data_IF_840297903891
#
_entry.id   IF_840297903891
#
_cell.length_a   1.000
_cell.length_b   1.000
_cell.length_c   1.000
_cell.angle_alpha   90.00
_cell.angle_beta   90.00
_cell.angle_gamma   90.00
#
_symmetry.space_group_name_H-M   'P 1'
#
loop_
_entity.id
_entity.type
_entity.pdbx_description
1 polymer ?
#
# COMPACT_ATOMS: atom_id res chain seq x y z
N UNK A 1 29.19 -30.96 28.30
CA UNK A 1 27.87 -30.24 27.30
C UNK A 1 27.69 -28.94 27.63
N UNK A 2 27.71 -27.78 27.01
CA UNK A 2 27.12 -26.80 27.09
C UNK A 2 25.99 -26.47 25.82
N UNK A 3 24.61 -26.49 26.09
CA UNK A 3 24.00 -26.06 24.65
C UNK A 3 24.64 -24.73 23.67
N UNK A 4 24.66 -25.28 22.53
CA UNK A 4 24.99 -23.92 21.89
C UNK A 4 23.70 -22.69 21.91
N UNK A 5 24.10 -21.72 22.35
CA UNK A 5 23.58 -20.71 22.63
C UNK A 5 22.56 -20.15 20.86
N UNK A 6 21.04 -19.99 20.67
CA UNK A 6 21.06 -19.94 19.30
C UNK A 6 21.28 -18.55 18.73
N UNK A 7 22.05 -18.24 17.86
CA UNK A 7 23.00 -17.26 17.11
C UNK A 7 21.60 -16.62 16.44
N UNK A 8 20.62 -15.66 16.63
CA UNK A 8 19.22 -15.37 16.42
C UNK A 8 19.81 -14.12 15.29
N UNK A 9 19.57 -14.21 13.76
CA UNK A 9 20.36 -13.55 12.72
C UNK A 9 19.47 -12.16 13.25
N UNK A 10 20.42 -11.17 12.57
CA UNK A 10 19.81 -9.77 12.71
C UNK A 10 18.53 -9.10 11.48
N UNK A 11 18.58 -9.97 10.85
CA UNK A 11 16.91 -9.96 10.04
C UNK A 11 15.89 -10.60 10.95
N UNK A 12 15.94 -11.76 11.94
CA UNK A 12 14.97 -12.05 12.46
C UNK A 12 14.71 -11.17 13.73
N UNK A 13 15.36 -10.72 14.40
CA UNK A 13 15.60 -9.66 15.19
C UNK A 13 14.66 -8.57 14.85
N UNK A 14 15.18 -8.39 13.12
CA UNK A 14 14.36 -7.09 12.67
C UNK A 14 13.65 -7.18 12.61
N UNK A 15 12.90 -8.13 12.28
CA UNK A 15 11.87 -8.58 11.60
C UNK A 15 10.78 -8.67 13.04
N UNK A 16 10.88 -9.22 14.04
CA UNK A 16 10.62 -9.40 15.37
C UNK A 16 10.07 -7.82 15.81
N UNK A 17 11.19 -6.82 15.82
CA UNK A 17 11.01 -5.49 15.69
C UNK A 17 9.72 -4.58 15.18
N UNK A 18 9.64 -5.09 13.72
CA UNK A 18 8.32 -4.67 12.82
C UNK A 18 7.36 -5.16 13.26
N UNK A 19 6.93 -6.55 13.64
CA UNK A 19 6.09 -7.29 13.93
C UNK A 19 5.51 -6.83 15.33
N UNK A 20 6.01 -6.16 16.18
CA UNK A 20 5.54 -5.72 17.32
C UNK A 20 5.35 -4.08 17.23
N UNK A 21 6.07 -3.16 16.32
CA UNK A 21 5.47 -2.05 15.47
C UNK A 21 4.07 -2.00 15.06
N UNK A 22 4.23 -2.97 14.04
CA UNK A 22 2.77 -2.84 13.66
C UNK A 22 1.53 -3.59 14.60
N UNK A 23 2.10 -4.23 15.91
CA UNK A 23 0.51 -4.65 16.65
C UNK A 23 0.59 -3.61 17.63
N UNK A 24 1.65 -2.82 17.96
CA UNK A 24 1.47 -1.37 19.01
C UNK A 24 0.61 -0.14 18.11
N UNK A 25 0.89 0.10 16.92
CA UNK A 25 0.19 1.20 16.00
C UNK A 25 -1.27 0.40 15.93
N UNK A 26 -1.10 -0.61 15.51
CA UNK A 26 -2.72 -1.21 15.25
C UNK A 26 -3.75 -1.71 16.51
N UNK A 27 -3.16 -1.49 17.55
CA UNK A 27 -3.44 -1.32 19.02
C UNK A 27 -3.65 -0.20 19.66
N UNK A 28 -3.14 0.87 19.16
CA UNK A 28 -3.31 2.39 19.36
C UNK A 28 -4.55 2.85 18.63
N UNK A 29 -4.29 2.50 17.39
CA UNK A 29 -5.63 2.70 16.42
C UNK A 29 -7.02 2.57 17.17
N UNK A 30 -6.81 0.76 16.91
CA UNK A 30 -8.56 0.51 18.09
C UNK A 30 -8.97 1.63 19.00
N UNK A 31 -7.68 1.52 20.20
CA UNK A 31 -7.86 2.14 21.33
C UNK A 31 -8.74 3.81 20.95
N UNK A 32 -8.04 4.35 19.84
CA UNK A 32 -8.81 5.70 19.31
C UNK A 32 -9.81 5.40 18.93
N UNK A 33 -10.32 4.41 18.10
CA UNK A 33 -11.57 4.61 17.36
C UNK A 33 -12.44 4.05 18.24
N UNK A 34 -12.13 3.33 19.28
CA UNK A 34 -13.32 2.71 20.20
C UNK A 34 -13.60 4.10 21.34
N UNK A 35 -12.47 4.95 21.49
CA UNK A 35 -12.96 6.25 21.93
C UNK A 35 -13.55 6.83 21.45
N UNK A 36 -12.95 7.60 19.98
CA UNK A 36 -14.27 8.27 19.41
C UNK A 36 -15.24 7.71 18.91
N UNK A 37 -15.90 6.70 18.73
CA UNK A 37 -16.93 6.21 18.39
C UNK A 37 -17.95 5.95 19.36
N UNK A 38 -17.47 5.92 21.00
CA UNK A 38 -17.91 6.06 22.18
C UNK A 38 -18.16 6.94 22.90
N UNK A 39 -17.94 7.79 22.64
CA UNK A 39 -17.66 9.84 22.62
C UNK A 39 -18.60 10.14 21.94
N UNK A 40 -18.73 9.64 20.35
CA UNK A 40 -19.99 10.01 19.32
C UNK A 40 -20.90 9.93 19.70
N UNK A 41 -21.19 8.22 20.16
CA UNK A 41 -22.75 7.95 20.56
C UNK A 41 -23.04 8.58 21.41
N UNK A 42 -22.28 9.04 22.59
CA UNK A 42 -22.81 9.47 23.92
C UNK A 42 -23.19 11.04 23.41
N UNK A 43 -22.82 11.79 22.55
CA UNK A 43 -23.14 13.18 21.88
C UNK A 43 -24.37 13.03 21.13
N UNK A 44 -24.66 12.25 20.71
CA UNK A 44 -26.04 11.73 19.86
C UNK A 44 -26.75 11.40 20.67
N UNK A 45 -26.65 10.49 21.75
CA UNK A 45 -27.89 9.85 22.41
C UNK A 45 -28.11 10.89 23.65
N UNK A 46 -27.49 12.08 24.23
CA UNK A 46 -28.15 13.48 24.83
C UNK A 46 -28.91 14.43 23.79
N UNK A 47 -29.20 13.60 22.97
CA UNK A 47 -30.44 14.73 22.44
C UNK A 47 -31.81 14.01 22.17
N UNK A 48 -31.56 12.41 22.52
CA UNK A 48 -33.08 11.56 22.90
C UNK A 48 -33.16 10.52 23.78
N UNK A 49 -34.05 11.10 24.65
CA UNK A 49 -34.17 10.70 26.35
C UNK A 49 -34.60 8.98 25.65
N UNK A 50 -34.36 8.10 24.80
CA UNK A 50 -34.81 6.98 24.80
C UNK A 50 -33.40 5.97 25.45
N UNK A 51 -33.48 5.32 26.44
CA UNK A 51 -32.64 4.26 27.31
C UNK A 51 -32.85 3.61 26.48
N UNK A 52 -32.79 2.97 25.07
CA UNK A 52 -32.34 1.81 24.56
C UNK A 52 -31.19 0.98 24.47
N UNK A 53 -30.88 -0.56 25.44
CA UNK A 53 -29.98 -1.13 25.14
C UNK A 53 -29.51 -1.28 23.82
N UNK A 54 -27.71 -1.02 23.32
CA UNK A 54 -27.67 -0.91 22.14
C UNK A 54 -26.88 -1.94 21.45
N UNK A 55 -27.27 -3.13 20.82
CA UNK A 55 -27.26 -3.93 20.38
C UNK A 55 -26.16 -3.95 19.56
N UNK A 56 -24.68 -4.38 19.03
CA UNK A 56 -24.01 -3.98 18.31
C UNK A 56 -24.48 -4.86 17.14
N UNK A 57 -25.06 -4.44 15.80
CA UNK A 57 -25.02 -5.06 14.81
C UNK A 57 -23.99 -5.27 13.86
N UNK A 58 -23.85 -6.35 13.80
CA UNK A 58 -22.30 -6.55 13.24
C UNK A 58 -22.60 -7.23 11.86
N UNK A 59 -22.85 -6.90 11.02
CA UNK A 59 -22.61 -7.30 9.59
C UNK A 59 -21.87 -6.87 8.51
N UNK A 60 -21.26 -8.10 8.09
CA UNK A 60 -19.85 -8.36 7.00
C UNK A 60 -20.63 -7.53 6.05
N UNK A 61 -20.00 -6.48 5.57
CA UNK A 61 -20.55 -5.77 4.39
C UNK A 61 -19.64 -5.28 3.61
N UNK A 62 -19.75 -5.82 2.33
CA UNK A 62 -18.70 -5.80 1.48
C UNK A 62 -18.30 -4.46 1.02
N UNK A 63 -16.96 -3.73 0.44
CA UNK A 63 -16.99 -2.11 -0.06
C UNK A 63 -17.10 -2.09 -1.38
N UNK A 64 -17.18 -2.93 -2.22
CA UNK A 64 -17.47 -3.37 -3.64
C UNK A 64 -17.83 -4.65 -4.01
N UNK A 65 -18.36 -4.47 -4.78
CA UNK A 65 -19.71 -5.50 -5.86
C UNK A 65 -18.87 -6.32 -6.70
N UNK A 66 -18.60 -7.56 -6.93
CA UNK A 66 -18.35 -7.83 -8.23
C UNK A 66 -18.60 -8.20 -9.17
N UNK A 67 -18.49 -7.56 -10.69
CA UNK A 67 -19.25 -7.27 -11.67
C UNK A 67 -18.54 -7.94 -12.78
N UNK A 68 -19.26 -9.11 -13.39
CA UNK A 68 -18.59 -10.02 -14.58
C UNK A 68 -18.91 -8.76 -15.71
N UNK A 69 -18.12 -8.69 -16.57
CA UNK A 69 -17.69 -8.29 -18.01
C UNK A 69 -17.36 -9.74 -19.02
N UNK A 70 -18.00 -9.28 -20.28
CA UNK A 70 -17.81 -10.30 -21.32
C UNK A 70 -16.67 -9.66 -21.83
N UNK A 71 -15.39 -10.64 -22.06
CA UNK A 71 -14.41 -10.39 -22.54
C UNK A 71 -14.22 -9.82 -23.83
N UNK A 72 -15.17 -9.61 -24.25
CA UNK A 72 -15.08 -8.69 -25.92
C UNK A 72 -15.83 -6.99 -25.10
N UNK A 73 -15.94 -6.99 -23.95
CA UNK A 73 -16.15 -5.57 -23.36
C UNK A 73 -14.78 -4.48 -23.51
N UNK A 74 -15.46 -3.58 -24.17
CA UNK A 74 -14.20 -2.55 -24.78
C UNK A 74 -13.71 -1.91 -23.35
N UNK A 75 -14.31 -2.21 -22.14
CA UNK A 75 -13.88 -1.23 -20.99
C UNK A 75 -13.08 -2.21 -20.46
N UNK A 76 -13.04 -3.36 -20.65
CA UNK A 76 -11.73 -4.28 -19.89
C UNK A 76 -10.26 -4.42 -20.79
N UNK A 77 -10.48 -3.93 -22.36
CA UNK A 77 -9.09 -3.41 -22.86
C UNK A 77 -8.47 -2.50 -23.18
N UNK A 78 -9.22 -1.47 -22.80
CA UNK A 78 -9.00 -0.20 -22.74
C UNK A 78 -8.14 0.16 -20.88
N UNK A 79 -8.07 -0.59 -20.11
CA UNK A 79 -7.64 -0.31 -18.44
C UNK A 79 -6.51 -0.55 -17.95
N UNK A 80 -5.69 -0.86 -19.25
CA UNK A 80 -4.49 -1.59 -18.86
C UNK A 80 -3.87 0.16 -18.30
N UNK A 81 -3.10 0.52 -17.70
CA UNK A 81 -2.45 1.91 -16.84
C UNK A 81 -1.53 2.30 -18.13
N UNK A 82 -1.05 1.79 -18.82
CA UNK A 82 -0.41 1.68 -20.12
C UNK A 82 -0.78 1.94 -21.37
N UNK A 83 -2.42 1.72 -21.60
CA UNK A 83 -2.87 1.68 -22.74
C UNK A 83 -3.27 3.34 -22.94
N UNK A 84 -3.82 3.90 -21.82
CA UNK A 84 -4.59 5.12 -22.04
C UNK A 84 -3.86 6.32 -22.55
N UNK A 85 -2.68 6.07 -22.23
CA UNK A 85 -1.48 7.32 -22.63
C UNK A 85 -1.24 7.77 -24.03
N UNK A 86 -1.18 6.27 -24.81
CA UNK A 86 -0.17 6.87 -26.06
C UNK A 86 -1.23 6.90 -27.36
N UNK A 87 -2.16 7.01 -27.67
CA UNK A 87 -3.27 7.81 -28.43
C UNK A 87 -3.11 8.84 -29.16
N UNK A 88 -3.00 9.67 -28.09
CA UNK A 88 -2.58 11.71 -28.52
C UNK A 88 -1.74 12.02 -28.47
N UNK A 89 -0.22 11.75 -28.21
CA UNK A 89 1.27 12.29 -28.51
C UNK A 89 0.69 13.38 -27.20
N UNK A 90 0.12 13.98 -26.63
CA UNK A 90 0.34 14.75 -25.10
C UNK A 90 0.10 13.83 -24.03
N UNK A 91 0.95 13.55 -23.20
CA UNK A 91 0.63 12.56 -21.90
C UNK A 91 1.42 13.28 -21.00
N UNK A 92 1.02 14.02 -19.99
CA UNK A 92 1.29 14.25 -19.19
C UNK A 92 1.36 13.00 -17.74
N UNK A 93 2.71 13.23 -17.22
CA UNK A 93 3.18 11.86 -16.25
C UNK A 93 2.97 12.18 -15.03
N UNK A 94 2.23 11.66 -14.34
CA UNK A 94 1.76 12.16 -13.04
C UNK A 94 1.48 10.24 -12.45
N UNK A 95 1.39 10.54 -10.92
CA UNK A 95 1.34 9.67 -10.09
C UNK A 95 -0.23 8.12 -10.84
N UNK A 96 -1.18 8.93 -11.00
CA UNK A 96 -1.96 8.00 -11.76
C UNK A 96 -1.88 7.66 -13.74
N UNK A 97 -1.18 8.29 -13.87
CA UNK A 97 -0.49 8.20 -15.94
C UNK A 97 1.18 8.15 -15.54
N UNK A 98 1.71 6.69 -15.11
CA UNK A 98 2.66 6.57 -14.89
C UNK A 98 3.44 6.64 -15.93
N UNK A 99 4.95 6.68 -16.32
CA UNK A 99 5.89 6.80 -17.64
C UNK A 99 6.56 5.61 -17.46
N UNK A 100 6.08 4.44 -18.79
CA UNK A 100 6.71 3.40 -18.46
C UNK A 100 8.31 3.16 -19.26
N UNK A 101 9.31 3.93 -18.05
CA UNK A 101 10.86 3.63 -18.94
C UNK A 101 11.41 2.42 -19.35
N UNK A 102 12.49 2.66 -19.99
CA UNK A 102 13.22 1.49 -20.63
C UNK A 102 14.24 1.37 -19.83
N UNK A 103 14.85 0.36 -19.35
CA UNK A 103 15.73 0.31 -18.14
C UNK A 103 17.49 0.26 -18.97
N UNK A 104 18.23 1.40 -19.46
CA UNK A 104 19.38 1.72 -19.50
C UNK A 104 20.69 1.03 -19.05
N UNK A 105 20.37 1.25 -17.94
CA UNK A 105 21.95 0.11 -17.14
C UNK A 105 21.32 -0.11 -16.05
N UNK A 106 21.61 -1.36 -15.58
CA UNK A 106 21.88 -2.56 -14.58
C UNK A 106 22.79 -2.72 -13.59
N UNK A 107 23.16 -2.24 -12.71
CA UNK A 107 24.52 -2.71 -12.27
C UNK A 107 24.62 -3.64 -10.70
N UNK A 108 25.08 -3.82 -10.29
CA UNK A 108 25.21 -4.57 -9.21
C UNK A 108 26.35 -3.52 -8.35
N UNK A 109 26.23 -2.94 -7.54
CA UNK A 109 27.13 -2.11 -6.51
C UNK A 109 27.87 -2.81 -5.31
N UNK A 110 26.89 -3.54 -4.75
CA UNK A 110 27.53 -4.02 -3.30
C UNK A 110 28.69 -5.52 -3.67
N UNK A 111 29.50 -5.68 -2.56
CA UNK A 111 30.58 -6.68 -2.88
C UNK A 111 29.61 -8.38 -2.87
N UNK A 112 30.75 -8.99 -3.56
CA UNK A 112 30.03 -10.38 -3.85
C UNK A 112 29.68 -11.06 -1.92
N UNK A 113 30.37 -10.43 -1.16
CA UNK A 113 30.13 -10.32 0.44
C UNK A 113 29.31 -9.70 1.27
N UNK A 114 28.37 -9.05 0.52
CA UNK A 114 28.03 -8.08 1.31
C UNK A 114 26.49 -8.65 1.57
N UNK A 115 25.86 -8.64 2.86
CA UNK A 115 24.27 -9.14 2.94
C UNK A 115 23.69 -8.45 2.55
N UNK A 116 23.66 -6.93 1.58
CA UNK A 116 23.09 -6.43 1.17
C UNK A 116 23.11 -5.93 -0.17
N UNK A 117 21.59 -5.83 -1.46
CA UNK A 117 21.62 -5.68 -2.67
C UNK A 117 21.73 -4.40 -2.81
N UNK A 118 22.78 -3.64 -3.29
CA UNK A 118 22.69 -1.98 -4.18
C UNK A 118 22.91 -2.39 -4.90
N UNK A 119 21.77 -1.79 -5.91
CA UNK A 119 22.09 -2.18 -7.73
C UNK A 119 21.46 -0.29 -7.90
N UNK A 120 22.38 -0.14 -8.91
CA UNK A 120 21.96 1.06 -9.56
C UNK A 120 21.54 0.57 -11.17
N UNK A 121 20.36 2.07 -11.27
CA UNK A 121 19.20 1.61 -12.28
C UNK A 121 19.22 2.84 -13.03
N UNK A 122 19.48 2.87 -14.12
CA UNK A 122 19.58 4.30 -15.13
C UNK A 122 17.77 3.87 -16.20
N UNK A 123 17.44 4.69 -16.36
CA UNK A 123 16.03 5.06 -16.98
C UNK A 123 16.29 5.89 -18.42
N UNK A 124 15.90 5.00 -19.70
CA UNK A 124 15.60 5.95 -20.73
C UNK A 124 14.53 6.65 -20.85
N UNK A 125 14.26 7.73 -20.68
CA UNK A 125 13.03 8.40 -20.79
C UNK A 125 13.12 9.66 -21.82
N UNK A 126 13.94 9.43 -22.98
CA UNK A 126 13.95 9.60 -24.53
C UNK A 126 12.21 9.73 -24.86
N UNK A 127 12.05 10.85 -25.62
CA UNK A 127 10.45 10.69 -26.03
C UNK A 127 9.92 10.74 -25.22
N UNK A 128 9.40 10.44 -24.11
CA UNK A 128 8.04 10.09 -23.04
C UNK A 128 7.80 11.70 -22.70
N UNK A 129 9.06 12.79 -23.16
CA UNK A 129 8.32 14.41 -22.73
C UNK A 129 8.78 14.50 -21.35
N UNK A 130 9.10 13.92 -20.21
CA UNK A 130 9.30 13.87 -19.03
C UNK A 130 10.53 14.76 -18.90
N UNK A 131 10.35 15.68 -18.02
CA UNK A 131 11.37 16.91 -18.17
C UNK A 131 12.16 16.55 -16.60
N UNK A 132 13.28 16.87 -16.52
CA UNK A 132 14.13 16.79 -14.96
C UNK A 132 13.64 18.03 -14.12
N UNK A 133 13.01 18.29 -13.04
CA UNK A 133 12.41 19.60 -12.42
C UNK A 133 14.12 19.84 -12.17
N UNK A 134 13.95 21.42 -12.98
CA UNK A 134 15.47 21.99 -11.94
C UNK A 134 15.50 22.73 -10.80
#
# INVERSE_FOLDING_TARGET
MKAPLSEETEAERNDIRKQFICDEVQSLLYQWVMVMMTNALKMTLRHDDTSGAFTPNIATISEYMVVFYDSEDPYVQGKSSYANGHANGFVVHDIHNPCRAKVAVREKLHTPFADHSCIHLEFDFSGTGLKEHE
#
